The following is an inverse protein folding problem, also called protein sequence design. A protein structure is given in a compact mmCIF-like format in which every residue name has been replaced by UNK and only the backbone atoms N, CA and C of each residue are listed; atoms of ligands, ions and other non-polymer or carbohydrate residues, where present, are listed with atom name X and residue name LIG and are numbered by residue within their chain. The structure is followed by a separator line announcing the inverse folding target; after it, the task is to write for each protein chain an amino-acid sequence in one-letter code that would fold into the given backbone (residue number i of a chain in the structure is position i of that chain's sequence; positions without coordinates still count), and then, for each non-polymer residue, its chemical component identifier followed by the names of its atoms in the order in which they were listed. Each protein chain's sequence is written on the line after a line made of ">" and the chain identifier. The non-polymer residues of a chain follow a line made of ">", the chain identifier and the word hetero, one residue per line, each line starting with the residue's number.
data_IF_749311447896
#
_entry.id   IF_749311447896
#
_cell.length_a   1.000
_cell.length_b   1.000
_cell.length_c   1.000
_cell.angle_alpha   90.00
_cell.angle_beta   90.00
_cell.angle_gamma   90.00
#
_symmetry.space_group_name_H-M   'P 1'
#
loop_
_entity.id
_entity.type
_entity.pdbx_description
1 polymer ?
#
# COMPACT_ATOMS: atom_id res chain seq x y z
N UNK A 1 61.00 22.98 -2.76
CA UNK A 1 60.54 22.68 -1.46
C UNK A 1 59.52 21.87 -1.70
N UNK A 2 59.37 20.46 -1.76
CA UNK A 2 58.84 19.32 -1.50
C UNK A 2 57.74 19.15 -0.63
N UNK A 3 56.25 19.66 -0.68
CA UNK A 3 55.35 19.56 0.14
C UNK A 3 54.92 17.89 0.42
N UNK A 4 55.18 17.90 1.94
CA UNK A 4 54.67 16.74 2.32
C UNK A 4 53.36 15.97 2.63
N UNK A 5 52.63 15.33 1.28
CA UNK A 5 51.36 15.09 1.25
C UNK A 5 51.60 14.28 2.59
N UNK A 6 50.54 14.91 3.28
CA UNK A 6 50.31 13.47 4.37
C UNK A 6 49.12 12.60 4.42
N UNK A 7 49.63 11.48 4.09
CA UNK A 7 48.73 10.24 3.85
C UNK A 7 47.79 10.27 5.17
N UNK A 8 46.61 9.16 4.33
CA UNK A 8 45.69 8.62 5.37
C UNK A 8 46.18 7.74 5.76
N UNK A 9 45.81 7.15 7.19
CA UNK A 9 46.31 6.13 7.89
C UNK A 9 45.26 4.84 7.68
N UNK A 10 45.64 3.43 7.76
CA UNK A 10 44.94 2.35 7.74
C UNK A 10 43.86 2.39 9.25
N UNK A 11 44.17 3.12 9.52
CA UNK A 11 43.54 3.49 11.27
C UNK A 11 42.18 3.68 10.84
N UNK A 12 42.27 5.00 10.34
CA UNK A 12 41.44 6.11 10.27
C UNK A 12 40.36 5.26 9.20
N UNK A 13 41.34 4.69 8.06
CA UNK A 13 40.04 4.36 7.40
C UNK A 13 39.33 3.46 7.60
N UNK A 14 39.52 2.06 8.43
CA UNK A 14 38.72 0.98 8.95
C UNK A 14 38.24 1.98 9.51
N UNK A 15 38.21 2.84 11.08
CA UNK A 15 37.13 3.58 11.74
C UNK A 15 36.25 3.71 10.53
N UNK A 16 35.96 4.93 9.84
CA UNK A 16 35.12 5.10 8.98
C UNK A 16 34.13 4.06 8.31
N UNK A 17 35.27 2.75 7.78
CA UNK A 17 33.90 1.86 7.28
C UNK A 17 33.55 0.92 8.11
N UNK A 18 33.44 1.24 9.16
CA UNK A 18 32.69 0.35 10.34
C UNK A 18 31.97 1.43 10.48
N UNK A 19 31.78 2.45 10.88
CA UNK A 19 30.68 3.81 11.32
C UNK A 19 29.80 3.20 10.05
N UNK A 20 29.79 3.16 8.65
CA UNK A 20 29.28 3.70 7.45
C UNK A 20 28.62 1.80 7.70
N UNK A 21 28.90 0.83 8.23
CA UNK A 21 28.66 -0.11 8.22
C UNK A 21 27.38 -0.63 9.21
N UNK A 22 27.73 -0.07 10.46
CA UNK A 22 26.55 0.02 11.36
C UNK A 22 25.21 0.93 11.12
N UNK A 23 26.12 2.25 10.70
CA UNK A 23 24.86 3.01 9.83
C UNK A 23 23.78 2.55 8.98
N UNK A 24 24.68 1.70 8.30
CA UNK A 24 23.75 1.02 6.79
C UNK A 24 23.30 -0.33 7.28
N UNK A 25 23.81 -1.07 8.32
CA UNK A 25 22.77 -2.04 8.65
C UNK A 25 21.53 -1.81 9.13
N UNK A 26 21.34 -0.33 10.04
CA UNK A 26 20.14 0.27 10.45
C UNK A 26 19.35 0.68 9.19
N UNK A 27 19.75 1.50 8.51
CA UNK A 27 19.13 2.34 7.65
C UNK A 27 18.53 1.57 6.24
N UNK A 28 19.23 0.55 6.09
CA UNK A 28 18.91 -0.09 4.81
C UNK A 28 17.12 -0.78 5.61
N UNK A 29 17.39 -2.02 6.33
CA UNK A 29 15.90 -1.89 6.21
C UNK A 29 14.82 -1.08 6.46
N UNK A 30 15.17 -0.32 7.32
CA UNK A 30 14.18 0.96 7.56
C UNK A 30 13.85 1.62 6.42
N UNK A 31 14.83 2.18 5.48
CA UNK A 31 14.94 2.52 4.00
C UNK A 31 13.39 1.65 3.11
N UNK A 32 13.67 0.31 3.03
CA UNK A 32 13.28 -0.65 2.27
C UNK A 32 11.70 -0.35 3.10
N UNK A 33 11.43 -0.95 4.20
CA UNK A 33 10.05 -0.54 4.73
C UNK A 33 9.29 0.39 4.60
N UNK A 34 9.77 2.06 4.26
CA UNK A 34 9.27 3.05 3.80
C UNK A 34 8.72 3.17 2.57
N UNK A 35 10.10 2.42 1.80
CA UNK A 35 9.91 2.62 -0.22
C UNK A 35 8.16 1.64 -0.29
N UNK A 36 8.13 0.00 0.77
CA UNK A 36 7.25 -0.01 0.20
C UNK A 36 5.72 0.15 0.87
N UNK A 37 5.74 1.22 1.73
CA UNK A 37 4.28 1.60 2.35
C UNK A 37 4.36 2.61 1.19
N UNK A 38 5.46 3.20 0.98
CA UNK A 38 5.23 4.34 0.06
C UNK A 38 4.18 3.99 -1.28
N UNK A 39 4.63 2.61 -1.94
CA UNK A 39 3.80 2.46 -2.98
C UNK A 39 2.72 1.32 -2.57
N UNK A 40 2.31 0.98 -1.20
CA UNK A 40 1.34 0.39 -1.21
C UNK A 40 -0.04 1.72 -1.20
N UNK A 41 0.56 2.86 -0.82
CA UNK A 41 -0.14 3.94 -1.04
C UNK A 41 -0.89 4.19 -2.20
N UNK A 42 -0.29 3.78 -3.20
CA UNK A 42 -1.14 3.69 -4.44
C UNK A 42 -2.40 2.77 -4.93
N UNK A 43 -2.04 1.73 -3.75
CA UNK A 43 -3.31 0.37 -3.50
C UNK A 43 -4.33 0.93 -2.79
N UNK A 44 -3.86 1.25 -1.81
CA UNK A 44 -5.05 2.57 -0.71
C UNK A 44 -5.89 3.64 -1.13
N UNK A 45 -5.27 4.54 -2.22
CA UNK A 45 -5.96 5.23 -2.62
C UNK A 45 -6.57 4.94 -3.92
N UNK A 46 -5.90 3.44 -4.90
CA UNK A 46 -6.85 3.31 -5.38
C UNK A 46 -8.18 2.24 -4.89
N UNK A 47 -8.09 1.93 -3.66
CA UNK A 47 -9.40 1.31 -2.95
C UNK A 47 -10.47 2.45 -2.45
N UNK A 48 -9.90 3.47 -1.99
CA UNK A 48 -10.54 4.83 -1.36
C UNK A 48 -11.48 5.06 -2.57
N UNK A 49 -10.65 5.67 -3.97
CA UNK A 49 -11.56 5.98 -4.68
C UNK A 49 -12.77 4.83 -5.05
N UNK A 50 -12.28 3.56 -5.23
CA UNK A 50 -13.72 2.53 -5.04
C UNK A 50 -15.10 2.83 -3.89
N UNK A 51 -13.75 2.91 -2.61
CA UNK A 51 -15.09 2.98 -1.48
C UNK A 51 -16.10 4.51 -1.84
N UNK A 52 -14.78 5.24 -2.11
CA UNK A 52 -16.53 6.70 -2.83
C UNK A 52 -17.24 6.07 -3.39
N UNK A 53 -17.51 5.69 -4.59
CA UNK A 53 -18.11 5.19 -5.65
C UNK A 53 -19.19 4.34 -5.01
N UNK A 54 -18.86 2.88 -4.22
CA UNK A 54 -19.80 2.58 -3.30
C UNK A 54 -20.63 3.73 -2.58
N UNK A 55 -20.07 4.20 -1.71
CA UNK A 55 -21.10 4.83 -0.93
C UNK A 55 -21.57 6.27 -1.96
N UNK A 56 -21.97 6.42 -2.72
CA UNK A 56 -22.43 7.08 -4.21
C UNK A 56 -23.41 6.21 -4.47
N UNK A 57 -22.99 5.02 -4.96
CA UNK A 57 -23.95 4.24 -5.50
C UNK A 57 -25.14 4.12 -4.25
N UNK A 58 -24.71 3.59 -2.52
CA UNK A 58 -25.71 3.98 -1.75
C UNK A 58 -26.37 4.79 -1.55
N UNK A 59 -26.07 5.89 -1.82
CA UNK A 59 -27.21 7.20 -1.33
C UNK A 59 -28.16 7.20 -2.74
N UNK A 60 -27.94 6.90 -4.24
CA UNK A 60 -28.76 6.38 -5.07
C UNK A 60 -30.33 5.78 -4.40
N UNK A 61 -29.73 5.12 -3.55
CA UNK A 61 -30.76 3.91 -2.79
C UNK A 61 -30.88 2.43 -3.27
N UNK A 62 -29.98 2.31 -3.83
CA UNK A 62 -29.35 0.71 -4.71
C UNK A 62 -28.86 -0.25 -3.97
N UNK A 63 -28.67 -0.11 -1.81
CA UNK A 63 -28.33 -0.88 -1.08
C UNK A 63 -26.47 -0.90 -1.62
N UNK A 64 -26.01 -1.82 -1.02
CA UNK A 64 -24.89 -2.18 -0.92
C UNK A 64 -24.81 -2.80 -2.28
N UNK A 65 -23.28 -2.57 -3.45
CA UNK A 65 -23.07 -3.10 -4.60
C UNK A 65 -22.38 -4.05 -4.44
N UNK A 66 -22.40 -5.08 -5.04
CA UNK A 66 -22.10 -6.34 -5.85
C UNK A 66 -20.97 -6.13 -7.29
N UNK A 67 -19.73 -6.28 -7.23
CA UNK A 67 -19.12 -6.05 -8.55
C UNK A 67 -17.89 -7.03 -8.64
N UNK A 68 -17.86 -8.25 -8.94
CA UNK A 68 -16.66 -9.03 -8.48
C UNK A 68 -16.05 -9.54 -9.55
N UNK A 69 -15.64 -8.26 -9.97
CA UNK A 69 -14.13 -8.19 -11.28
C UNK A 69 -14.01 -6.60 -11.14
N UNK A 70 -12.59 -6.36 -12.02
CA UNK A 70 -12.30 -4.95 -12.13
C UNK A 70 -13.62 -4.51 -13.14
N UNK A 71 -13.57 -5.22 -14.39
CA UNK A 71 -14.87 -4.73 -15.32
C UNK A 71 -15.80 -3.92 -14.92
N UNK A 72 -16.55 -5.00 -13.78
CA UNK A 72 -17.36 -4.77 -13.01
C UNK A 72 -17.99 -3.34 -12.27
N UNK A 73 -16.57 -3.71 -11.47
CA UNK A 73 -16.50 -2.12 -10.99
C UNK A 73 -16.11 -1.17 -11.65
N UNK A 74 -15.56 -0.74 -13.03
CA UNK A 74 -15.06 0.42 -14.03
C UNK A 74 -16.72 0.31 -14.42
N UNK A 75 -17.38 -0.70 -15.09
CA UNK A 75 -18.88 -0.55 -15.43
C UNK A 75 -19.99 0.74 -14.38
N UNK A 76 -20.34 -0.79 -13.50
CA UNK A 76 -21.24 -0.31 -12.68
C UNK A 76 -20.78 1.38 -11.49
N UNK A 77 -19.34 1.41 -11.49
CA UNK A 77 -19.29 1.86 -9.82
C UNK A 77 -18.42 3.22 -10.83
N UNK A 78 -18.29 2.99 -11.94
CA UNK A 78 -17.42 3.95 -12.68
C UNK A 78 -15.98 4.77 -12.34
N UNK A 79 -15.38 3.60 -11.66
CA UNK A 79 -13.72 4.16 -11.09
C UNK A 79 -13.26 2.98 -12.27
N UNK A 80 -12.19 4.47 -12.79
CA UNK A 80 -11.06 3.96 -14.24
C UNK A 80 -10.07 2.67 -12.98
N UNK A 81 -9.63 1.82 -13.86
CA UNK A 81 -8.83 0.58 -13.87
C UNK A 81 -7.23 1.42 -14.06
N UNK A 82 -7.15 2.40 -14.86
CA UNK A 82 -5.77 2.96 -14.47
C UNK A 82 -5.39 3.37 -12.94
N UNK A 83 -6.13 4.01 -12.04
CA UNK A 83 -5.68 4.40 -10.39
C UNK A 83 -5.26 3.10 -9.65
N UNK A 84 -6.19 1.43 -10.68
CA UNK A 84 -5.70 0.19 -9.93
C UNK A 84 -4.26 -0.70 -10.43
N UNK A 85 -3.58 0.31 -10.91
CA UNK A 85 -2.67 0.03 -11.48
C UNK A 85 -1.30 -1.42 -11.09
N UNK A 86 -1.82 -1.32 -9.35
CA UNK A 86 -0.96 -1.81 -8.59
C UNK A 86 -1.69 -2.81 -8.23
N UNK A 87 -3.21 -3.30 -8.85
CA UNK A 87 -4.30 -4.04 -8.19
C UNK A 87 -4.40 -5.26 -8.95
N UNK A 88 -3.82 -6.59 -8.89
CA UNK A 88 -3.97 -7.21 -9.86
C UNK A 88 -5.14 -8.12 -10.24
N UNK A 89 -6.39 -7.84 -9.31
CA UNK A 89 -7.50 -8.07 -8.63
C UNK A 89 -8.60 -7.56 -7.69
N UNK A 90 -9.38 -7.00 -8.19
CA UNK A 90 -10.23 -6.09 -7.29
C UNK A 90 -11.82 -6.99 -7.55
N UNK A 91 -12.56 -6.41 -6.58
CA UNK A 91 -13.89 -7.23 -6.54
C UNK A 91 -14.65 -6.48 -4.86
N UNK A 92 -16.24 -5.92 -5.47
CA UNK A 92 -16.95 -5.59 -4.36
C UNK A 92 -18.07 -6.45 -4.07
N UNK A 93 -17.91 -6.90 -2.75
CA UNK A 93 -19.21 -7.69 -2.66
C UNK A 93 -19.87 -7.44 -1.23
N UNK A 94 -21.62 -6.74 -1.63
CA UNK A 94 -22.33 -6.52 -0.75
C UNK A 94 -21.55 -5.08 0.20
N UNK A 95 -20.97 -4.62 -0.69
CA UNK A 95 -19.66 -3.09 -0.43
C UNK A 95 -18.56 -3.49 0.40
N UNK A 96 -18.29 -5.08 0.82
CA UNK A 96 -16.86 -4.87 1.04
C UNK A 96 -15.93 -5.04 -0.24
N UNK A 97 -14.98 -4.42 -0.23
CA UNK A 97 -13.68 -4.14 -1.11
C UNK A 97 -12.61 -5.07 -0.98
N UNK A 98 -12.66 -5.56 -2.19
CA UNK A 98 -11.36 -6.74 -1.54
C UNK A 98 -10.25 -6.86 -3.15
N UNK A 99 -8.99 -6.45 -2.58
CA UNK A 99 -7.76 -6.31 -3.81
C UNK A 99 -6.97 -7.04 -3.59
N UNK A 100 -6.49 -7.87 -4.34
CA UNK A 100 -5.21 -8.59 -4.40
C UNK A 100 -4.17 -7.92 -5.38
N UNK A 101 -3.02 -7.28 -3.87
CA UNK A 101 -1.76 -6.47 -4.81
C UNK A 101 -1.61 -7.65 -6.13
N UNK A 102 -0.77 -6.76 -7.39
CA UNK A 102 0.08 -7.34 -8.43
C UNK A 102 1.08 -8.04 -8.04
N UNK A 103 1.12 -9.23 -8.58
CA UNK A 103 2.89 -10.14 -8.13
C UNK A 103 3.92 -8.66 -8.77
N UNK A 104 5.35 -9.01 -7.85
CA UNK A 104 6.34 -8.27 -8.95
C UNK A 104 5.94 -6.32 -8.84
N UNK A 105 4.82 -6.13 -8.14
CA UNK A 105 4.48 -4.62 -8.41
C UNK A 105 5.55 -3.41 -7.45
N UNK A 106 5.60 -4.47 -6.11
CA UNK A 106 5.90 -3.62 -4.76
C UNK A 106 7.19 -4.06 -4.12
N UNK A 107 6.90 -5.61 -3.10
CA UNK A 107 8.11 -6.67 -2.95
C UNK A 107 7.19 -7.38 -2.45
N UNK A 108 8.04 -8.84 -2.51
CA UNK A 108 7.30 -9.82 -2.06
C UNK A 108 6.98 -10.92 -0.64
N UNK A 109 7.17 -9.16 0.20
CA UNK A 109 6.36 -9.42 1.08
C UNK A 109 4.98 -9.11 1.74
N UNK A 110 4.52 -8.38 0.50
CA UNK A 110 3.23 -7.67 -0.04
C UNK A 110 2.34 -7.75 -1.14
N UNK A 111 3.01 -8.82 -1.99
CA UNK A 111 2.84 -9.12 -3.20
C UNK A 111 1.95 -10.42 -3.48
N UNK A 112 0.85 -10.33 -4.24
CA UNK A 112 0.12 -10.89 -4.33
C UNK A 112 -0.59 -11.54 -2.59
N UNK A 113 -0.94 -10.65 -2.19
CA UNK A 113 -1.26 -10.32 -0.72
C UNK A 113 -2.41 -9.56 -0.80
N UNK A 114 -3.39 -10.12 -0.01
CA UNK A 114 -4.87 -9.58 -0.23
C UNK A 114 -4.86 -8.49 0.95
N UNK A 115 -5.81 -7.49 0.51
CA UNK A 115 -6.23 -6.25 1.40
C UNK A 115 -7.83 -5.79 1.60
N UNK A 116 -8.48 -5.90 2.11
CA UNK A 116 -10.01 -5.86 2.37
C UNK A 116 -10.29 -4.32 3.11
N UNK A 117 -11.43 -3.75 2.79
CA UNK A 117 -12.21 -2.52 3.15
C UNK A 117 -13.53 -2.92 3.63
N UNK A 118 -13.70 -2.89 4.67
CA UNK A 118 -14.85 -3.24 5.50
C UNK A 118 -16.08 -2.24 5.19
N UNK A 119 -16.99 -2.28 5.09
CA UNK A 119 -18.12 -0.55 5.80
C UNK A 119 -18.95 -1.03 6.33
N UNK A 120 -18.81 -0.09 7.41
CA UNK A 120 -20.09 -0.12 8.22
C UNK A 120 -20.72 1.02 8.12
N UNK A 121 -22.08 0.97 8.32
CA UNK A 121 -23.26 1.93 7.85
C UNK A 121 -23.40 2.67 9.35
N UNK A 122 -23.51 4.03 9.85
CA UNK A 122 -23.64 4.42 11.43
C UNK A 122 -25.05 5.15 10.98
N UNK A 123 -26.22 5.06 11.98
CA UNK A 123 -27.38 5.25 12.43
C UNK A 123 -27.41 6.94 11.80
N UNK A 124 -25.98 7.80 11.23
CA UNK A 124 -26.60 9.14 11.34
C UNK A 124 -26.46 9.18 9.57
N UNK A 125 -26.17 7.78 8.84
CA UNK A 125 -26.42 7.65 7.37
C UNK A 125 -24.82 7.72 7.02
N UNK A 126 -23.51 8.17 7.97
CA UNK A 126 -22.49 7.96 7.58
C UNK A 126 -21.81 6.26 7.31
N UNK A 127 -20.80 6.04 6.35
CA UNK A 127 -20.19 5.41 6.24
C UNK A 127 -18.57 5.19 6.94
N UNK A 128 -18.41 4.21 7.90
CA UNK A 128 -17.45 4.05 8.47
C UNK A 128 -16.44 2.71 7.81
N UNK A 129 -15.35 3.18 7.09
CA UNK A 129 -14.46 2.09 6.70
C UNK A 129 -13.27 1.27 7.47
N UNK A 130 -13.24 0.04 7.50
CA UNK A 130 -11.98 -0.59 8.02
C UNK A 130 -11.17 -1.51 7.72
N UNK A 131 -10.08 -1.08 7.65
CA UNK A 131 -8.98 -2.19 6.91
C UNK A 131 -8.22 -3.32 7.41
N UNK A 132 -8.58 -4.47 6.58
CA UNK A 132 -8.06 -5.13 7.61
C UNK A 132 -7.10 -5.94 6.24
N UNK A 133 -6.96 -7.31 6.71
CA UNK A 133 -5.94 -8.42 6.01
C UNK A 133 -5.86 -9.98 6.50
N UNK A 134 -5.98 -10.64 6.35
CA UNK A 134 -5.18 -12.12 6.65
C UNK A 134 -4.55 -12.74 6.33
N UNK A 135 -3.37 -12.35 5.44
CA UNK A 135 -2.45 -12.71 4.81
C UNK A 135 -1.41 -11.75 4.68
N UNK A 136 -1.27 -10.24 5.19
CA UNK A 136 -0.22 -9.34 4.80
C UNK A 136 -0.13 -8.97 6.18
N UNK A 137 1.73 -8.60 6.62
CA UNK A 137 1.84 -8.52 7.76
C UNK A 137 1.43 -6.87 8.43
N UNK A 138 0.56 -7.14 10.04
CA UNK A 138 0.01 -5.92 10.45
C UNK A 138 0.96 -4.87 10.06
N UNK A 139 2.14 -4.49 9.89
CA UNK A 139 3.08 -3.29 9.76
C UNK A 139 2.55 -2.50 8.15
N UNK A 140 2.31 -3.55 7.27
CA UNK A 140 1.60 -3.34 6.00
C UNK A 140 0.28 -2.80 6.06
N UNK A 141 -0.93 -3.03 6.70
CA UNK A 141 -2.39 -2.84 6.69
C UNK A 141 -2.14 -1.38 7.13
N UNK A 142 -3.12 -0.94 6.17
CA UNK A 142 -3.08 0.64 7.07
C UNK A 142 -4.18 0.67 8.22
N UNK A 143 -3.94 1.42 8.92
CA UNK A 143 -4.40 2.12 10.51
C UNK A 143 -5.47 3.02 10.16
N UNK A 144 -6.23 3.50 10.20
CA UNK A 144 -7.85 4.28 9.75
C UNK A 144 -7.08 5.65 9.85
#
# INVERSE_FOLDING_TARGET
>A
MLRREKGFTLIELLIVIAIIGILAAIAIPMYKTQTIKAKLTEVTNGMSNVASAVAAYMQEGNGWPTANSQDLVQSSLGVSTKALSRIGSLGVNNGVITAIISANTIDPTVDNKTLVMVPTSNTDGSITWTWSSSDMPPAYVPKR
#
